data_IF_376491586420
#
_entry.id   IF_376491586420
#
_cell.length_a   1.000
_cell.length_b   1.000
_cell.length_c   1.000
_cell.angle_alpha   90.00
_cell.angle_beta   90.00
_cell.angle_gamma   90.00
#
_symmetry.space_group_name_H-M   'P 1'
#
loop_
_entity.id
_entity.type
_entity.pdbx_description
1 polymer ?
#
# COMPACT_ATOMS: atom_id res chain seq x y z
N UNK A 1 15.77 -27.07 33.79
CA UNK A 1 17.17 -26.67 32.53
C UNK A 1 16.68 -25.59 31.68
N UNK A 2 16.75 -24.05 31.78
CA UNK A 2 15.58 -22.97 31.50
C UNK A 2 16.50 -22.88 30.05
N UNK A 3 15.45 -23.22 28.76
CA UNK A 3 16.24 -22.61 27.75
C UNK A 3 16.50 -21.10 27.12
N UNK A 4 17.22 -20.54 27.41
CA UNK A 4 18.08 -19.37 26.86
C UNK A 4 17.72 -19.13 25.46
N UNK A 5 16.08 -17.95 25.36
CA UNK A 5 15.95 -17.75 24.17
C UNK A 5 16.84 -16.27 23.72
N UNK A 6 17.67 -16.89 22.92
CA UNK A 6 18.30 -15.63 21.67
C UNK A 6 18.10 -14.95 21.67
N UNK A 7 18.36 -13.90 20.97
CA UNK A 7 17.94 -12.27 20.97
C UNK A 7 17.07 -12.65 19.53
N UNK A 8 16.05 -11.76 19.66
CA UNK A 8 15.15 -11.67 18.45
C UNK A 8 15.91 -10.72 17.56
N UNK A 9 15.89 -11.35 16.32
CA UNK A 9 16.74 -10.96 15.06
C UNK A 9 16.12 -9.50 14.87
N UNK A 10 16.91 -8.71 15.04
CA UNK A 10 16.34 -7.42 14.51
C UNK A 10 16.74 -6.91 12.85
N UNK A 11 16.79 -8.18 12.12
CA UNK A 11 16.96 -8.05 10.66
C UNK A 11 16.28 -6.97 9.80
N UNK A 12 15.06 -6.38 9.79
CA UNK A 12 14.02 -5.46 9.47
C UNK A 12 14.25 -4.29 9.71
N UNK A 13 15.11 -3.77 10.55
CA UNK A 13 15.09 -2.29 11.35
C UNK A 13 15.65 -1.75 10.18
N UNK A 14 15.17 -0.41 9.81
CA UNK A 14 15.97 0.20 9.12
C UNK A 14 17.14 0.81 10.00
N UNK A 15 18.65 0.92 9.60
CA UNK A 15 19.39 1.75 10.59
C UNK A 15 19.04 3.47 10.33
N UNK A 16 19.18 3.68 11.46
CA UNK A 16 19.36 5.41 12.01
C UNK A 16 20.23 6.20 11.24
N UNK A 17 21.36 5.52 10.60
CA UNK A 17 22.29 6.25 10.06
C UNK A 17 21.21 6.79 8.50
N UNK A 18 20.24 6.15 8.17
CA UNK A 18 19.32 5.91 6.76
C UNK A 18 18.17 7.54 7.69
N UNK A 19 17.73 6.90 9.10
CA UNK A 19 16.68 7.19 9.11
C UNK A 19 17.30 9.14 9.93
N UNK A 20 18.01 8.91 10.57
CA UNK A 20 18.31 10.56 10.62
C UNK A 20 19.35 10.82 9.98
N UNK A 21 19.11 10.76 8.35
CA UNK A 21 20.09 11.29 7.51
C UNK A 21 19.06 12.75 7.24
N UNK A 22 20.14 13.77 7.34
CA UNK A 22 19.68 15.48 7.18
C UNK A 22 19.34 15.58 5.15
N UNK A 23 20.57 14.92 4.72
CA UNK A 23 20.29 15.01 3.29
C UNK A 23 19.23 14.47 2.54
N UNK A 24 18.89 13.33 2.84
CA UNK A 24 18.06 12.03 2.39
C UNK A 24 16.91 12.89 3.13
N UNK A 25 16.56 13.50 4.28
CA UNK A 25 14.97 14.23 4.85
C UNK A 25 14.75 15.21 4.06
N UNK A 26 16.01 16.29 3.54
CA UNK A 26 15.32 17.04 3.12
C UNK A 26 15.20 16.51 1.38
N UNK A 27 15.87 15.52 0.96
CA UNK A 27 14.83 15.37 -0.61
C UNK A 27 14.19 14.61 -0.41
N UNK A 28 13.70 13.65 0.62
CA UNK A 28 12.36 13.45 1.01
C UNK A 28 11.08 14.19 0.87
N UNK A 29 11.46 15.70 0.94
CA UNK A 29 10.58 16.95 1.46
C UNK A 29 10.09 17.55 -0.09
N UNK A 30 10.76 17.09 -0.78
CA UNK A 30 10.08 16.99 -2.23
C UNK A 30 9.08 16.24 -2.63
N UNK A 31 8.74 15.15 -2.56
CA UNK A 31 7.39 14.66 -2.33
C UNK A 31 6.24 15.16 -1.23
N UNK A 32 5.11 14.81 -1.82
CA UNK A 32 4.28 15.39 -1.21
C UNK A 32 4.18 14.70 0.05
N UNK A 33 3.92 15.57 1.02
CA UNK A 33 3.73 15.23 2.51
C UNK A 33 2.98 14.39 3.22
N UNK A 34 1.76 14.38 2.48
CA UNK A 34 0.53 13.24 2.79
C UNK A 34 0.51 11.63 1.97
N UNK A 35 1.83 11.36 0.91
CA UNK A 35 2.00 10.47 0.71
C UNK A 35 3.37 9.27 1.31
N UNK A 36 3.27 8.57 1.52
CA UNK A 36 4.24 7.36 1.99
C UNK A 36 4.70 6.81 1.20
N UNK A 37 5.34 6.96 0.14
CA UNK A 37 6.60 6.65 -0.66
C UNK A 37 7.51 5.67 0.10
N UNK A 38 7.81 5.33 0.96
CA UNK A 38 8.72 4.07 2.10
C UNK A 38 9.95 4.67 2.03
N UNK A 39 10.48 5.84 1.37
CA UNK A 39 11.76 6.07 0.53
C UNK A 39 13.00 5.73 1.52
N UNK A 40 12.93 5.88 2.93
CA UNK A 40 14.02 5.53 3.88
C UNK A 40 14.12 3.98 3.73
N UNK A 41 12.57 2.76 3.72
CA UNK A 41 13.46 1.45 3.50
C UNK A 41 13.33 1.38 1.97
N UNK A 42 13.06 1.94 1.25
CA UNK A 42 13.93 1.62 -0.54
C UNK A 42 15.44 1.93 -0.84
N UNK A 43 15.74 2.55 0.39
CA UNK A 43 17.72 2.82 0.54
C UNK A 43 17.98 1.71 1.17
N UNK A 44 17.29 1.86 2.04
CA UNK A 44 17.96 0.30 2.83
C UNK A 44 17.97 -1.08 2.38
N UNK A 45 16.85 -1.22 1.53
CA UNK A 45 17.01 -2.59 0.62
C UNK A 45 17.74 -2.70 -0.66
N UNK A 46 18.08 -1.30 -1.11
CA UNK A 46 18.72 -0.99 -2.24
C UNK A 46 20.14 -1.37 -2.01
N UNK A 47 20.93 -1.18 -0.94
CA UNK A 47 21.46 -1.04 0.11
C UNK A 47 21.69 -2.60 0.45
N UNK A 48 21.15 -2.74 1.55
CA UNK A 48 21.26 -4.74 1.62
C UNK A 48 21.44 -5.74 0.55
N UNK A 49 20.64 -5.31 -0.74
CA UNK A 49 20.75 -6.32 -1.78
C UNK A 49 22.04 -6.14 -2.82
N UNK A 50 22.84 -4.93 -2.70
CA UNK A 50 23.63 -4.20 -3.21
C UNK A 50 23.37 -4.44 -4.84
N UNK A 51 22.38 -3.74 -4.81
CA UNK A 51 21.72 -3.12 -6.45
C UNK A 51 22.24 -3.00 -7.24
N UNK A 52 22.56 -2.81 -8.52
CA UNK A 52 23.51 -1.86 -9.37
C UNK A 52 22.27 -1.41 -10.24
N UNK A 53 21.29 -1.67 -10.50
CA UNK A 53 20.20 -1.34 -11.33
C UNK A 53 19.26 -1.34 -10.78
N UNK A 54 18.00 -0.22 -10.18
CA UNK A 54 16.80 -0.40 -9.76
C UNK A 54 16.07 0.20 -10.78
N UNK A 55 14.53 -1.23 -11.43
CA UNK A 55 13.59 -0.94 -12.25
C UNK A 55 12.69 -0.26 -10.80
N UNK A 56 12.16 1.16 -11.76
CA UNK A 56 10.73 1.51 -10.90
C UNK A 56 9.80 1.52 -11.79
N UNK A 57 8.57 0.48 -11.33
CA UNK A 57 7.58 0.53 -11.63
C UNK A 57 6.13 1.20 -10.94
N UNK A 58 5.84 1.96 -11.46
CA UNK A 58 4.17 2.74 -10.81
C UNK A 58 3.31 3.24 -11.79
N UNK A 59 2.04 3.07 -10.78
CA UNK A 59 1.09 2.98 -11.32
C UNK A 59 0.39 4.44 -12.14
N UNK A 60 -0.30 4.34 -12.75
CA UNK A 60 -0.95 5.81 -13.31
C UNK A 60 -1.32 6.93 -12.05
N UNK A 61 -1.04 7.86 -11.97
CA UNK A 61 -0.77 8.75 -11.58
C UNK A 61 0.76 8.90 -10.29
N UNK A 62 1.29 8.43 -10.38
CA UNK A 62 2.48 7.83 -9.50
C UNK A 62 3.81 8.33 -10.56
N UNK A 63 3.62 7.76 -12.08
CA UNK A 63 5.20 8.30 -12.66
C UNK A 63 5.42 10.06 -12.70
N UNK A 64 4.54 10.93 -12.26
CA UNK A 64 5.03 12.40 -12.06
C UNK A 64 5.81 12.39 -11.03
N UNK A 65 6.27 11.56 -10.12
CA UNK A 65 6.95 11.52 -8.89
C UNK A 65 8.30 10.66 -9.18
N UNK A 66 8.70 10.10 -10.64
CA UNK A 66 9.52 9.02 -10.81
C UNK A 66 10.64 9.17 -11.02
N UNK A 67 11.42 10.31 -11.60
CA UNK A 67 12.10 10.96 -11.45
C UNK A 67 12.92 11.81 -10.21
N UNK A 68 12.03 11.91 -9.39
CA UNK A 68 12.30 12.89 -7.91
C UNK A 68 12.75 11.48 -6.95
N UNK A 69 12.26 10.08 -7.21
CA UNK A 69 12.29 8.62 -6.46
C UNK A 69 13.82 8.42 -7.24
N UNK A 70 13.93 8.98 -8.36
CA UNK A 70 14.89 7.99 -8.81
C UNK A 70 16.29 8.89 -8.84
N UNK A 71 16.45 10.48 -8.53
CA UNK A 71 17.67 11.03 -8.40
C UNK A 71 17.37 10.81 -6.75
N UNK A 72 16.70 10.57 -5.28
CA UNK A 72 16.74 10.02 -4.32
C UNK A 72 17.97 8.87 -4.56
N UNK A 73 17.36 7.86 -5.40
CA UNK A 73 17.69 6.23 -4.96
C UNK A 73 19.42 6.41 -5.70
N UNK A 74 19.33 7.16 -6.79
CA UNK A 74 20.76 7.29 -7.31
C UNK A 74 21.89 7.70 -6.60
N UNK A 75 21.22 9.20 -6.00
CA UNK A 75 21.71 10.16 -4.82
C UNK A 75 22.52 9.43 -3.30
N UNK A 76 22.10 8.39 -2.68
CA UNK A 76 21.66 7.66 -1.78
C UNK A 76 22.17 6.36 -1.49
N UNK A 77 22.60 5.43 -2.58
CA UNK A 77 23.48 4.14 -3.30
C UNK A 77 23.83 4.49 -4.38
N UNK A 78 24.32 3.17 -4.65
CA UNK A 78 25.33 3.06 -5.59
C UNK A 78 24.96 2.53 -7.09
N UNK A 79 23.58 2.34 -7.29
CA UNK A 79 22.35 1.93 -8.34
C UNK A 79 22.15 3.20 -9.28
N UNK A 80 22.12 2.64 -10.18
CA UNK A 80 21.00 3.22 -11.13
C UNK A 80 19.53 3.07 -11.07
N UNK A 81 18.71 4.06 -11.92
CA UNK A 81 17.34 3.41 -11.88
C UNK A 81 17.15 3.23 -13.56
N UNK A 82 15.98 2.82 -13.27
CA UNK A 82 15.39 2.90 -14.49
C UNK A 82 13.63 2.87 -14.50
N UNK A 83 13.11 4.05 -15.16
CA UNK A 83 11.35 4.10 -14.74
C UNK A 83 10.95 3.20 -15.74
N UNK A 84 10.05 2.33 -15.63
CA UNK A 84 9.55 1.54 -16.11
C UNK A 84 7.95 2.28 -16.96
N UNK A 85 8.00 2.33 -18.15
CA UNK A 85 7.15 3.52 -18.82
C UNK A 85 5.88 2.97 -18.99
N UNK A 86 5.64 1.25 -19.44
CA UNK A 86 4.27 0.84 -19.24
C UNK A 86 3.37 0.76 -18.56
N UNK A 87 2.26 1.00 -18.67
CA UNK A 87 0.92 1.34 -17.87
C UNK A 87 0.89 -0.07 -17.18
N UNK A 88 0.75 0.60 -15.61
CA UNK A 88 0.65 -0.39 -14.48
C UNK A 88 -0.86 -0.52 -14.00
N UNK A 89 -1.98 -1.44 -13.75
CA UNK A 89 -2.53 -1.19 -13.41
C UNK A 89 -2.92 -2.15 -11.68
N UNK A 90 -2.02 -2.82 -11.34
CA UNK A 90 -1.86 -3.32 -10.26
C UNK A 90 -0.56 -4.69 -10.03
N UNK A 91 -0.63 -5.21 -9.02
CA UNK A 91 0.37 -6.37 -9.21
C UNK A 91 0.57 -7.14 -9.72
N UNK A 92 -0.80 -7.59 -10.60
CA UNK A 92 -0.89 -8.85 -11.45
C UNK A 92 -0.32 -8.33 -12.86
N UNK A 93 -0.15 -7.24 -12.84
CA UNK A 93 0.76 -6.96 -14.23
C UNK A 93 2.59 -6.33 -13.93
N UNK A 94 3.19 -7.05 -12.93
CA UNK A 94 4.29 -6.94 -12.75
C UNK A 94 5.14 -7.11 -13.71
N UNK A 95 6.00 -6.51 -14.19
CA UNK A 95 6.39 -6.38 -15.05
C UNK A 95 8.55 -6.92 -14.78
N UNK A 96 9.00 -8.28 -14.60
CA UNK A 96 9.72 -8.48 -13.69
C UNK A 96 10.71 -9.00 -15.71
N UNK A 97 10.04 -9.65 -16.05
CA UNK A 97 10.33 -10.10 -17.73
C UNK A 97 11.59 -8.90 -18.27
N UNK A 98 11.06 -7.81 -18.34
CA UNK A 98 11.75 -6.45 -18.99
C UNK A 98 12.52 -6.07 -18.19
N UNK A 99 11.90 -5.82 -16.71
CA UNK A 99 12.80 -5.33 -16.05
C UNK A 99 14.39 -6.04 -15.93
N UNK A 100 14.42 -7.27 -15.90
CA UNK A 100 15.74 -8.23 -16.12
C UNK A 100 16.09 -7.85 -17.71
N UNK A 101 15.49 -7.74 -19.10
CA UNK A 101 15.66 -7.68 -20.30
C UNK A 101 16.69 -6.55 -20.11
N UNK A 102 16.69 -5.35 -19.10
CA UNK A 102 17.03 -3.93 -19.21
C UNK A 102 18.05 -4.37 -17.98
N UNK A 103 18.24 -5.60 -17.18
CA UNK A 103 19.54 -5.52 -16.80
C UNK A 103 19.46 -5.26 -15.34
N UNK A 104 18.00 -4.77 -14.69
CA UNK A 104 17.86 -4.59 -13.40
C UNK A 104 18.12 -6.02 -12.61
N UNK A 105 18.42 -5.44 -11.27
CA UNK A 105 18.79 -6.79 -10.64
C UNK A 105 18.16 -6.10 -9.14
N UNK A 106 17.20 -5.44 -9.35
CA UNK A 106 15.95 -4.95 -8.36
C UNK A 106 15.39 -4.10 -8.80
N UNK A 107 13.48 -4.34 -7.98
CA UNK A 107 12.86 -4.00 -8.35
C UNK A 107 11.67 -3.28 -7.44
N UNK A 108 11.38 -1.93 -7.53
CA UNK A 108 10.50 -1.31 -7.10
C UNK A 108 9.42 -1.31 -7.20
N UNK A 109 8.47 -1.76 -6.48
CA UNK A 109 7.03 -1.93 -7.13
C UNK A 109 5.75 -1.12 -6.15
N UNK A 110 5.24 0.03 -6.50
CA UNK A 110 4.58 0.74 -5.93
C UNK A 110 3.30 0.82 -6.14
N UNK A 111 2.78 -0.71 -5.96
CA UNK A 111 1.47 -0.88 -6.45
C UNK A 111 1.17 -2.22 -5.13
N UNK A 112 -0.33 -2.47 -5.88
CA UNK A 112 -1.48 -3.01 -4.61
C UNK A 112 -1.88 -4.28 -4.92
N UNK A 113 -1.58 -5.19 -3.89
CA UNK A 113 -3.06 -6.22 -3.88
C UNK A 113 -2.59 -7.66 -4.05
N UNK A 114 -2.25 -7.72 -5.37
CA UNK A 114 -1.88 -8.94 -5.87
C UNK A 114 -0.71 -9.39 -5.03
N UNK A 115 -0.54 -10.03 -4.03
CA UNK A 115 0.39 -10.41 -3.28
C UNK A 115 0.92 -12.23 -4.36
N UNK A 116 1.75 -11.67 -4.95
CA UNK A 116 2.31 -13.02 -6.28
C UNK A 116 3.61 -13.10 -5.33
N UNK A 117 3.76 -14.00 -4.89
CA UNK A 117 4.75 -14.68 -4.10
C UNK A 117 6.20 -13.85 -4.41
N UNK A 118 7.04 -13.26 -4.05
CA UNK A 118 8.10 -12.80 -3.85
C UNK A 118 9.07 -14.34 -4.19
N UNK A 119 9.27 -15.28 -3.94
CA UNK A 119 9.20 -16.92 -3.86
C UNK A 119 9.20 -17.17 -5.67
N UNK A 120 8.57 -16.54 -6.27
CA UNK A 120 8.05 -16.73 -7.57
C UNK A 120 8.28 -16.24 -8.75
N UNK A 121 9.26 -15.38 -8.14
CA UNK A 121 9.69 -13.97 -9.02
C UNK A 121 11.54 -14.54 -9.17
N UNK A 122 11.77 -15.68 -10.19
CA UNK A 122 13.50 -16.17 -10.49
C UNK A 122 14.15 -15.18 -11.03
N UNK A 123 15.21 -14.91 -10.24
CA UNK A 123 16.36 -13.92 -10.48
C UNK A 123 16.27 -12.64 -10.99
N UNK A 124 14.80 -11.75 -10.29
CA UNK A 124 15.47 -9.79 -9.63
C UNK A 124 14.85 -10.12 -8.04
N UNK A 125 16.04 -8.84 -7.16
CA UNK A 125 15.14 -8.79 -6.31
C UNK A 125 13.82 -7.79 -6.10
N UNK A 126 12.75 -8.04 -5.50
CA UNK A 126 11.78 -7.03 -4.78
C UNK A 126 11.39 -6.47 -3.86
N UNK A 127 11.18 -5.28 -3.83
CA UNK A 127 10.56 -4.74 -2.78
C UNK A 127 9.13 -3.80 -3.42
N UNK A 128 7.67 -4.30 -2.46
CA UNK A 128 6.28 -3.63 -2.05
C UNK A 128 6.51 -2.51 -1.83
N UNK A 129 6.30 -1.35 -2.28
CA UNK A 129 5.97 0.09 -1.64
C UNK A 129 4.77 0.57 -1.70
N UNK A 130 3.88 0.36 -0.59
CA UNK A 130 2.55 0.33 0.04
C UNK A 130 2.21 1.86 0.23
N UNK A 131 2.18 2.57 -1.09
CA UNK A 131 1.84 4.66 -1.30
C UNK A 131 0.57 4.64 0.05
N UNK A 132 0.64 4.60 1.12
CA UNK A 132 -0.20 5.33 2.46
C UNK A 132 -0.19 6.83 2.07
N UNK A 133 -2.10 6.74 1.99
CA UNK A 133 -2.78 8.30 1.45
C UNK A 133 -2.99 8.93 2.49
N UNK A 134 -2.37 9.97 3.30
CA UNK A 134 -2.97 10.64 4.89
C UNK A 134 -4.06 11.20 4.24
N UNK A 135 -5.56 10.96 4.88
CA UNK A 135 -6.45 12.13 5.18
C UNK A 135 -7.22 12.96 6.19
N UNK A 136 -8.08 13.29 6.08
CA UNK A 136 -8.64 13.87 7.27
C UNK A 136 -9.80 12.98 8.04
N UNK A 137 -9.26 12.36 9.04
CA UNK A 137 -9.92 11.10 9.69
C UNK A 137 -11.07 11.64 10.73
N UNK A 138 -11.01 12.51 10.91
CA UNK A 138 -12.18 13.42 11.96
C UNK A 138 -13.00 14.23 11.13
N UNK A 139 -13.11 14.21 9.81
CA UNK A 139 -14.32 14.69 8.70
C UNK A 139 -14.69 13.50 8.15
N UNK A 140 -14.02 12.39 8.09
CA UNK A 140 -14.73 11.22 7.55
C UNK A 140 -15.44 10.24 8.63
N UNK A 141 -15.29 10.34 9.86
CA UNK A 141 -15.91 9.97 11.21
C UNK A 141 -17.54 10.87 11.53
N UNK A 142 -17.03 12.10 11.36
CA UNK A 142 -17.99 13.20 11.50
C UNK A 142 -18.99 13.07 10.43
N UNK A 143 -18.71 12.20 9.30
CA UNK A 143 -19.41 12.74 8.00
C UNK A 143 -20.37 11.09 7.99
N UNK A 144 -19.52 10.05 8.84
CA UNK A 144 -20.30 8.74 9.40
C UNK A 144 -21.13 8.83 10.30
N UNK A 145 -20.65 9.21 11.26
CA UNK A 145 -21.92 9.59 12.63
C UNK A 145 -23.46 10.78 12.40
N UNK A 146 -23.14 11.81 11.34
CA UNK A 146 -24.09 12.31 10.49
C UNK A 146 -25.14 11.57 10.25
N UNK A 147 -24.12 10.62 9.03
CA UNK A 147 -25.31 9.75 8.04
C UNK A 147 -26.23 8.73 9.03
N UNK A 148 -25.53 8.06 9.52
CA UNK A 148 -25.86 6.88 10.20
C UNK A 148 -25.87 7.07 11.75
N UNK A 149 -26.78 7.20 12.08
CA UNK A 149 -27.20 6.88 13.64
C UNK A 149 -26.91 5.42 14.13
N UNK A 150 -26.65 5.85 15.90
CA UNK A 150 -26.58 4.55 16.08
C UNK A 150 -27.76 3.08 16.01
N UNK A 151 -26.81 1.83 15.78
CA UNK A 151 -27.93 1.22 15.57
C UNK A 151 -27.91 0.51 14.14
N UNK A 152 -27.29 0.89 12.88
CA UNK A 152 -26.88 0.58 11.61
C UNK A 152 -25.50 -0.14 11.95
N UNK A 153 -25.53 -1.43 11.42
CA UNK A 153 -24.44 -1.88 11.06
C UNK A 153 -23.26 -1.49 10.10
N UNK A 154 -22.21 -1.10 9.78
CA UNK A 154 -21.70 -0.69 8.52
C UNK A 154 -20.43 -1.51 8.26
N UNK A 155 -19.96 -2.06 7.12
CA UNK A 155 -19.25 -2.59 6.46
C UNK A 155 -18.43 -1.46 5.90
N UNK A 156 -17.31 -1.50 6.47
CA UNK A 156 -16.05 0.06 6.03
C UNK A 156 -15.27 -1.16 4.96
N UNK A 157 -14.95 -0.57 3.86
CA UNK A 157 -14.25 -1.30 2.95
C UNK A 157 -13.00 0.04 2.43
N UNK A 158 -11.94 -0.29 1.37
CA UNK A 158 -11.22 0.64 1.22
C UNK A 158 -10.33 0.15 -0.10
N UNK A 159 -9.43 0.85 -0.89
CA UNK A 159 -8.39 0.18 -1.14
C UNK A 159 -7.15 0.56 -0.44
N UNK A 160 -6.16 -0.30 -0.61
CA UNK A 160 -4.84 -0.28 0.10
C UNK A 160 -4.50 1.09 0.26
N UNK A 161 -4.40 2.37 -0.56
CA UNK A 161 -3.81 3.44 -0.22
C UNK A 161 -4.27 4.19 1.22
N UNK A 162 -6.08 3.88 1.37
CA UNK A 162 -6.19 4.56 2.50
C UNK A 162 -6.97 3.36 3.39
N UNK A 163 -6.40 1.86 3.68
CA UNK A 163 -6.85 0.73 4.34
C UNK A 163 -6.25 0.95 5.46
N UNK A 164 -5.06 1.94 5.79
CA UNK A 164 -4.83 2.15 7.03
C UNK A 164 -5.25 3.06 7.83
N UNK A 165 -5.76 4.48 7.55
CA UNK A 165 -6.55 5.52 7.72
C UNK A 165 -8.34 4.38 8.03
N UNK A 166 -8.68 3.52 7.31
CA UNK A 166 -9.79 2.80 7.94
C UNK A 166 -9.26 2.30 9.17
N UNK A 167 -8.56 1.39 8.94
CA UNK A 167 -8.25 0.19 10.08
C UNK A 167 -7.72 1.55 11.23
N UNK A 168 -7.18 2.29 11.49
CA UNK A 168 -6.88 3.27 12.52
C UNK A 168 -8.58 3.55 13.18
N UNK A 169 -9.32 4.24 11.91
CA UNK A 169 -10.55 4.71 12.43
C UNK A 169 -11.64 3.88 12.74
N UNK A 170 -11.86 2.71 12.38
CA UNK A 170 -12.30 2.17 12.34
C UNK A 170 -13.12 1.03 14.13
N UNK A 171 -12.38 1.33 14.86
CA UNK A 171 -12.14 0.97 16.37
C UNK A 171 -12.21 2.19 17.25
N UNK A 172 -12.35 3.28 16.49
CA UNK A 172 -13.49 4.54 17.11
C UNK A 172 -14.49 5.23 16.78
N UNK A 173 -14.61 4.07 16.19
CA UNK A 173 -16.53 4.13 16.21
C UNK A 173 -17.08 3.16 16.80
N UNK A 174 -17.54 3.60 18.29
CA UNK A 174 -18.17 2.87 18.98
C UNK A 174 -19.77 2.72 18.85
N UNK A 175 -20.65 3.23 17.82
CA UNK A 175 -22.01 3.66 17.90
C UNK A 175 -22.68 3.20 16.91
N UNK A 176 -21.76 2.87 15.70
CA UNK A 176 -22.35 1.69 14.72
C UNK A 176 -21.85 0.31 14.76
N UNK A 177 -22.41 -1.03 14.80
CA UNK A 177 -21.57 -2.11 14.39
C UNK A 177 -20.70 -1.90 13.31
N UNK A 178 -19.52 -1.60 13.61
CA UNK A 178 -18.60 -1.66 12.42
C UNK A 178 -17.88 -2.91 12.04
N UNK A 179 -18.16 -3.50 11.01
CA UNK A 179 -17.63 -4.41 10.07
C UNK A 179 -16.41 -4.35 9.21
N UNK A 180 -14.81 -4.89 9.63
CA UNK A 180 -14.19 -4.65 8.55
C UNK A 180 -13.60 -5.63 8.07
N UNK A 181 -14.14 -6.33 7.17
CA UNK A 181 -14.65 -8.15 6.04
C UNK A 181 -12.73 -7.49 5.84
N UNK A 182 -12.22 -9.02 5.31
CA UNK A 182 -11.19 -9.32 4.56
C UNK A 182 -11.15 -10.53 4.18
N UNK A 183 -10.95 -10.19 2.86
CA UNK A 183 -10.47 -11.61 1.53
C UNK A 183 -9.01 -12.06 1.38
N UNK A 184 -8.52 -13.01 2.28
CA UNK A 184 -7.30 -13.38 2.44
C UNK A 184 -6.31 -13.52 0.82
N UNK A 185 -5.46 -13.15 0.12
CA UNK A 185 -5.00 -12.15 1.74
C UNK A 185 -4.76 -10.90 1.71
N UNK A 186 -5.44 -10.20 1.35
CA UNK A 186 -5.31 -8.42 1.17
C UNK A 186 -5.49 -8.16 3.22
N UNK A 187 -5.19 -7.07 3.41
CA UNK A 187 -5.54 -6.70 4.82
C UNK A 187 -7.02 -6.16 5.09
N UNK A 188 -7.54 -6.31 6.22
CA UNK A 188 -8.32 -5.94 7.02
C UNK A 188 -9.34 -5.13 5.84
N UNK A 189 -10.66 -4.49 5.50
CA UNK A 189 -10.85 -3.84 4.88
C UNK A 189 -10.18 -3.47 3.62
N UNK A 190 -9.43 -4.19 3.18
CA UNK A 190 -8.99 -3.64 1.57
C UNK A 190 -9.92 -4.91 0.54
N UNK A 191 -10.11 -4.19 -0.56
CA UNK A 191 -10.89 -4.47 -1.83
C UNK A 191 -9.89 -4.27 -3.02
N UNK A 192 -10.62 -5.25 -3.75
CA UNK A 192 -9.96 -4.81 -5.30
C UNK A 192 -10.79 -5.07 -6.52
N UNK A 193 -10.98 -4.61 -7.61
CA UNK A 193 -11.61 -4.76 -8.73
C UNK A 193 -12.19 -6.08 -8.79
N UNK A 194 -11.48 -6.51 -8.75
CA UNK A 194 -11.12 -8.32 -8.98
C UNK A 194 -11.63 -9.07 -7.67
N UNK A 195 -11.77 -8.50 -6.48
CA UNK A 195 -11.78 -9.55 -5.54
C UNK A 195 -12.60 -8.67 -4.65
N UNK A 196 -13.84 -8.92 -4.12
CA UNK A 196 -14.30 -8.28 -2.77
C UNK A 196 -15.22 -9.56 -1.97
N UNK A 197 -15.59 -9.09 -0.44
CA UNK A 197 -16.54 -10.11 0.09
C UNK A 197 -17.12 -10.04 -0.30
N UNK A 198 -17.94 -11.27 0.30
CA UNK A 198 -19.27 -11.41 0.69
C UNK A 198 -19.67 -11.26 2.31
N UNK A 199 -20.68 -10.50 2.09
CA UNK A 199 -21.48 -9.87 4.05
C UNK A 199 -22.62 -10.71 3.99
N UNK A 200 -22.54 -10.81 5.29
CA UNK A 200 -24.02 -11.37 5.74
C UNK A 200 -24.79 -9.98 5.72
N UNK A 201 -26.07 -11.15 5.47
CA UNK A 201 -27.09 -10.23 5.30
C UNK A 201 -27.46 -8.81 6.52
N UNK A 202 -27.20 -9.26 7.32
CA UNK A 202 -27.36 -8.01 8.54
C UNK A 202 -27.07 -6.80 8.50
N UNK A 203 -25.79 -6.80 7.44
CA UNK A 203 -25.16 -5.23 6.99
C UNK A 203 -26.03 -4.68 6.51
N UNK A 204 -26.02 -3.19 7.70
CA UNK A 204 -27.00 -2.02 6.95
C UNK A 204 -26.78 -1.12 5.56
N UNK A 205 -25.27 -1.26 5.51
CA UNK A 205 -24.62 -0.35 4.68
C UNK A 205 -23.10 -0.63 4.26
N UNK A 206 -22.65 -0.65 2.95
CA UNK A 206 -21.18 -0.23 2.67
C UNK A 206 -20.88 0.64 2.16
N UNK A 207 -19.90 1.12 3.22
CA UNK A 207 -18.80 2.38 2.95
C UNK A 207 -17.68 2.32 2.89
N UNK A 208 -17.61 2.99 1.25
CA UNK A 208 -16.54 2.68 0.59
C UNK A 208 -15.34 4.01 0.50
N UNK A 209 -14.13 3.78 1.56
CA UNK A 209 -12.94 5.25 1.89
C UNK A 209 -12.09 4.92 0.56
N UNK A 210 -12.32 5.73 -0.75
CA UNK A 210 -11.70 6.22 -1.77
C UNK A 210 -11.92 6.60 -2.41
N UNK A 211 -11.17 6.86 -3.91
CA UNK A 211 -11.47 7.33 -5.24
C UNK A 211 -12.39 6.10 -6.09
N UNK A 212 -12.97 6.58 -7.59
CA UNK A 212 -13.38 5.84 -7.97
C UNK A 212 -14.84 5.24 -8.00
N UNK A 213 -14.87 4.66 -8.70
CA UNK A 213 -16.00 3.91 -8.49
C UNK A 213 -15.99 2.39 -8.65
N UNK A 214 -14.91 1.97 -9.34
CA UNK A 214 -14.67 0.26 -9.83
C UNK A 214 -14.55 -0.68 -9.03
N UNK A 215 -13.78 0.12 -7.73
CA UNK A 215 -13.98 -0.86 -6.21
C UNK A 215 -14.99 -1.02 -5.69
N UNK A 216 -15.47 0.11 -5.25
CA UNK A 216 -16.89 0.08 -5.28
C UNK A 216 -18.16 -0.65 -5.93
N UNK A 217 -18.50 -0.71 -6.95
CA UNK A 217 -18.75 -1.84 -7.87
C UNK A 217 -18.49 -2.64 -7.86
N UNK A 218 -17.11 -3.37 -7.69
CA UNK A 218 -17.11 -4.83 -7.63
C UNK A 218 -17.54 -5.09 -5.76
N UNK A 219 -17.39 -4.66 -5.16
CA UNK A 219 -18.19 -5.38 -3.53
C UNK A 219 -19.46 -4.80 -4.23
N UNK A 220 -20.29 -3.73 -4.83
CA UNK A 220 -21.49 -4.19 -4.88
C UNK A 220 -21.82 -5.31 -5.76
N UNK A 221 -21.31 -5.52 -6.48
CA UNK A 221 -21.95 -6.82 -7.66
C UNK A 221 -21.79 -7.96 -6.63
N UNK A 222 -20.60 -8.20 -5.77
CA UNK A 222 -21.49 -9.25 -4.81
C UNK A 222 -22.29 -9.20 -3.36
N UNK A 223 -22.64 -8.00 -3.61
CA UNK A 223 -23.50 -7.89 -2.55
C UNK A 223 -24.71 -6.87 -2.68
N UNK A 224 -25.44 -7.44 -3.58
CA UNK A 224 -26.67 -6.45 -5.05
C UNK A 224 -27.40 -5.84 -4.28
N UNK A 225 -27.73 -6.36 -2.97
CA UNK A 225 -28.93 -5.83 -1.72
C UNK A 225 -28.75 -4.83 -0.55
N UNK A 226 -27.28 -4.67 -0.48
CA UNK A 226 -26.78 -3.85 0.29
C UNK A 226 -26.52 -2.78 -0.09
N UNK A 227 -27.07 -1.38 0.08
CA UNK A 227 -26.66 0.23 0.26
C UNK A 227 -25.30 0.54 0.40
N UNK A 228 -24.41 1.02 -0.65
CA UNK A 228 -23.28 1.33 -1.43
C UNK A 228 -23.08 2.77 -1.44
N UNK A 229 -22.38 3.50 -0.32
CA UNK A 229 -21.75 4.88 -0.04
C UNK A 229 -20.16 5.16 -0.45
N UNK A 230 -19.84 6.00 -0.79
CA UNK A 230 -18.43 6.43 -1.07
C UNK A 230 -18.25 7.87 -0.18
#
# INVERSE_FOLDING_TARGET
MGQVQGPRRVANQIPDEILNNPELNKAIKALPANYSFEIHKTIWRVRQAKAKRVALQLPEGLPMFACVISDIIERFTEADTLVMGDVTYGDCCMDDFTARTLGADFMVQTLWACKVPIDSTEAIKMLYVFVDIQIDTGHFLDTLRFNFPPGHSLALVSTIQFVAALQAHSRALVAPLVLVPQCRPLSPGEILGCTSPRLEKHISAIIYLGDGRFHLESIMIANPDIHAYR
#
